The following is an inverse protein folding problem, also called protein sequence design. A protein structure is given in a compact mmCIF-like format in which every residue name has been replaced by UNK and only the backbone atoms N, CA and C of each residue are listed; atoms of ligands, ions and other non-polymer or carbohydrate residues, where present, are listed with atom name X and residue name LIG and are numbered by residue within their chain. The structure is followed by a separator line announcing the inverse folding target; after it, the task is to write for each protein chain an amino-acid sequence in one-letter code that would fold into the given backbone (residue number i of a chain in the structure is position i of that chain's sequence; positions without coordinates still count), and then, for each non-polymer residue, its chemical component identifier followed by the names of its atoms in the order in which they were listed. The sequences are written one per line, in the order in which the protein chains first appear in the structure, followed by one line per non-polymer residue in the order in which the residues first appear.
data_IF_998200451487
#
_entry.id   IF_998200451487
#
_cell.length_a   1.000
_cell.length_b   1.000
_cell.length_c   1.000
_cell.angle_alpha   90.00
_cell.angle_beta   90.00
_cell.angle_gamma   90.00
#
_symmetry.space_group_name_H-M   'P 1'
#
loop_
_entity.id
_entity.type
_entity.pdbx_description
1 polymer ?
#
# COMPACT_ATOMS: atom_id res chain seq x y z
N UNK A 1 -94.98 -13.40 7.99
CA UNK A 1 -94.18 -14.43 7.67
C UNK A 1 -93.06 -14.75 8.40
N UNK A 2 -92.12 -15.62 8.74
CA UNK A 2 -91.32 -16.32 9.02
C UNK A 2 -89.96 -17.05 8.51
N UNK A 3 -88.63 -16.74 9.24
CA UNK A 3 -87.44 -18.08 8.42
C UNK A 3 -86.42 -16.70 8.43
N UNK A 4 -85.26 -16.67 9.05
CA UNK A 4 -84.07 -17.53 9.14
C UNK A 4 -83.02 -17.89 8.14
N UNK A 5 -81.94 -17.30 7.68
CA UNK A 5 -80.62 -16.47 8.87
C UNK A 5 -79.53 -16.27 7.67
N UNK A 6 -79.05 -15.30 8.41
CA UNK A 6 -77.35 -15.67 8.35
C UNK A 6 -76.55 -15.83 7.57
N UNK A 7 -75.47 -15.82 6.98
CA UNK A 7 -74.24 -14.71 7.77
C UNK A 7 -73.46 -14.36 6.40
N UNK A 8 -72.33 -13.30 6.71
CA UNK A 8 -71.58 -12.64 6.01
C UNK A 8 -70.63 -13.29 4.68
N UNK A 9 -70.59 -12.64 4.09
CA UNK A 9 -69.90 -11.96 3.57
C UNK A 9 -68.33 -12.02 3.71
N UNK A 10 -67.11 -12.43 3.83
CA UNK A 10 -66.68 -11.92 2.23
C UNK A 10 -65.58 -12.39 1.78
N UNK A 11 -65.87 -12.04 0.26
CA UNK A 11 -64.84 -12.60 -0.79
C UNK A 11 -62.98 -12.60 -0.17
N UNK A 12 -62.48 -13.61 -0.39
CA UNK A 12 -61.45 -14.01 -0.10
C UNK A 12 -60.81 -14.83 -1.49
N UNK A 13 -59.80 -13.91 -2.12
CA UNK A 13 -59.54 -14.55 -4.15
C UNK A 13 -58.80 -15.70 -3.81
N UNK A 14 -59.16 -16.53 -4.87
CA UNK A 14 -58.38 -17.96 -5.56
C UNK A 14 -56.49 -17.34 -5.71
N UNK A 15 -56.09 -18.42 -5.45
CA UNK A 15 -54.46 -18.62 -6.24
C UNK A 15 -53.45 -17.89 -5.92
N UNK A 16 -53.31 -18.46 -4.60
CA UNK A 16 -51.46 -18.72 -4.27
C UNK A 16 -50.40 -18.90 -5.38
N UNK A 17 -50.62 -18.85 -6.67
CA UNK A 17 -50.00 -19.57 -7.23
C UNK A 17 -49.38 -18.63 -8.37
N UNK A 18 -49.35 -17.67 -8.03
CA UNK A 18 -48.48 -16.36 -9.45
C UNK A 18 -47.53 -16.11 -8.80
N UNK A 19 -47.02 -16.51 -7.60
CA UNK A 19 -45.67 -15.32 -7.22
C UNK A 19 -44.26 -16.08 -7.05
N UNK A 20 -44.41 -17.54 -7.38
CA UNK A 20 -43.37 -18.27 -7.27
C UNK A 20 -42.54 -18.03 -8.57
N UNK A 21 -43.69 -17.65 -9.61
CA UNK A 21 -42.72 -17.10 -11.28
C UNK A 21 -42.17 -15.58 -10.84
N UNK A 22 -42.66 -15.12 -10.61
CA UNK A 22 -42.03 -14.04 -10.66
C UNK A 22 -40.51 -13.40 -9.92
N UNK A 23 -40.68 -14.39 -9.13
CA UNK A 23 -38.81 -14.82 -8.12
C UNK A 23 -37.70 -14.56 -9.00
N UNK A 24 -38.07 -14.83 -10.19
CA UNK A 24 -36.89 -15.19 -11.16
C UNK A 24 -36.07 -14.67 -11.49
N UNK A 25 -36.89 -13.49 -12.06
CA UNK A 25 -36.44 -12.34 -12.79
C UNK A 25 -35.61 -11.32 -12.42
N UNK A 26 -35.61 -11.12 -11.05
CA UNK A 26 -34.73 -10.04 -10.12
C UNK A 26 -33.83 -10.18 -9.01
N UNK A 27 -33.41 -11.22 -9.65
CA UNK A 27 -32.52 -11.96 -9.32
C UNK A 27 -30.73 -11.72 -9.45
N UNK A 28 -30.70 -11.21 -10.34
CA UNK A 28 -29.59 -10.67 -11.69
C UNK A 28 -28.81 -9.80 -10.30
N UNK A 29 -28.56 -9.72 -9.70
CA UNK A 29 -28.01 -9.41 -8.37
C UNK A 29 -26.00 -10.47 -8.18
N UNK A 30 -25.36 -9.64 -9.76
CA UNK A 30 -24.47 -10.48 -9.83
C UNK A 30 -24.00 -9.68 -8.40
N UNK A 31 -23.45 -10.28 -7.33
CA UNK A 31 -22.82 -9.67 -6.11
C UNK A 31 -21.30 -8.68 -6.75
N UNK A 32 -21.13 -7.44 -6.83
CA UNK A 32 -19.91 -7.27 -7.18
C UNK A 32 -18.67 -8.02 -6.95
N UNK A 33 -18.22 -9.08 -7.27
CA UNK A 33 -17.20 -9.70 -6.92
C UNK A 33 -15.95 -9.32 -5.96
N UNK A 34 -15.86 -9.23 -4.71
CA UNK A 34 -15.19 -8.71 -3.78
C UNK A 34 -14.08 -7.61 -4.67
N UNK A 35 -14.34 -6.45 -4.55
CA UNK A 35 -13.80 -5.18 -4.14
C UNK A 35 -13.02 -5.25 -3.41
N UNK A 36 -12.07 -5.95 -2.97
CA UNK A 36 -11.12 -6.04 -1.93
C UNK A 36 -10.72 -4.54 -1.90
N UNK A 37 -10.82 -3.64 -0.75
CA UNK A 37 -10.11 -2.64 -1.16
C UNK A 37 -8.88 -2.75 -1.37
N UNK A 38 -8.23 -1.87 -2.26
CA UNK A 38 -6.68 -2.34 -2.92
C UNK A 38 -5.83 -2.21 -1.58
N UNK A 39 -5.22 -3.34 -1.48
CA UNK A 39 -4.02 -4.04 -0.22
C UNK A 39 -3.23 -2.85 -0.11
N UNK A 40 -3.10 -2.30 1.04
CA UNK A 40 -1.83 -1.29 0.80
C UNK A 40 -0.78 -2.39 1.57
N UNK A 41 0.05 -2.61 0.56
CA UNK A 41 1.20 -3.45 0.90
C UNK A 41 2.61 -1.84 0.85
N UNK A 42 3.15 -2.25 1.88
CA UNK A 42 4.80 -1.38 2.03
C UNK A 42 5.81 -2.24 2.04
N UNK A 43 6.41 -2.20 0.77
CA UNK A 43 7.78 -2.64 0.47
C UNK A 43 8.95 -1.65 0.90
N UNK A 44 10.21 -1.80 1.70
CA UNK A 44 11.42 -1.77 1.69
C UNK A 44 12.46 -2.24 0.96
N UNK A 45 12.90 -1.62 0.31
CA UNK A 45 13.80 -2.02 -0.49
C UNK A 45 15.21 -2.03 -0.01
N UNK A 46 16.37 -2.67 0.28
CA UNK A 46 16.93 -2.76 1.28
C UNK A 46 18.35 -2.77 -0.16
N UNK A 47 18.46 -3.13 -0.84
CA UNK A 47 19.16 -3.74 -1.95
C UNK A 47 19.56 -2.79 -2.80
N UNK A 48 21.32 -1.77 -2.85
CA UNK A 48 21.49 -1.27 -3.66
C UNK A 48 21.93 -1.53 -5.11
N UNK A 49 21.20 -2.76 -5.45
CA UNK A 49 21.54 -3.39 -6.90
C UNK A 49 20.52 -2.23 -7.66
N UNK A 50 21.18 -1.95 -8.87
CA UNK A 50 20.65 -1.08 -10.26
C UNK A 50 19.41 -1.85 -10.60
N UNK A 51 19.37 -3.26 -10.53
CA UNK A 51 18.54 -4.51 -11.56
C UNK A 51 17.40 -4.72 -10.65
N UNK A 52 17.43 -5.01 -9.29
CA UNK A 52 16.54 -4.84 -8.00
C UNK A 52 15.60 -3.87 -8.03
N UNK A 53 16.52 -2.87 -8.23
CA UNK A 53 16.03 -1.38 -7.70
C UNK A 53 14.73 -1.19 -8.86
N UNK A 54 15.54 -0.90 -10.20
CA UNK A 54 15.16 -0.83 -11.70
C UNK A 54 13.55 -1.84 -11.79
N UNK A 55 13.76 -3.13 -11.89
CA UNK A 55 12.91 -4.24 -11.65
C UNK A 55 11.41 -3.74 -11.17
N UNK A 56 11.47 -3.11 -9.96
CA UNK A 56 10.36 -2.75 -9.27
C UNK A 56 9.84 -1.52 -9.43
N UNK A 57 10.68 -0.56 -10.38
CA UNK A 57 10.63 0.81 -10.62
C UNK A 57 9.65 0.70 -11.77
N UNK A 58 10.04 -0.01 -12.50
CA UNK A 58 9.33 -0.23 -14.09
C UNK A 58 7.83 -1.03 -13.90
N UNK A 59 7.62 -1.77 -12.63
CA UNK A 59 6.68 -2.67 -12.37
C UNK A 59 5.43 -1.45 -11.79
N UNK A 60 6.27 -0.41 -10.89
CA UNK A 60 5.68 0.46 -10.61
C UNK A 60 4.74 1.29 -11.13
N UNK A 61 5.64 2.14 -12.39
CA UNK A 61 5.18 2.80 -13.28
C UNK A 61 4.41 2.07 -14.25
N UNK A 62 4.51 1.16 -14.65
CA UNK A 62 3.54 0.37 -15.58
C UNK A 62 2.29 -0.13 -14.90
N UNK A 63 2.36 0.01 -13.64
CA UNK A 63 1.23 -0.30 -12.75
C UNK A 63 0.60 -1.41 -12.20
N UNK A 64 1.23 -2.33 -12.55
CA UNK A 64 1.49 -3.75 -12.80
C UNK A 64 0.61 -4.23 -11.20
N UNK A 65 1.09 -3.76 -10.10
CA UNK A 65 0.62 -3.88 -8.25
C UNK A 65 -0.53 -3.61 -8.71
N UNK A 66 -1.07 -2.41 -9.34
CA UNK A 66 -2.41 -2.01 -9.28
C UNK A 66 -3.54 -2.58 -9.95
N UNK A 67 -2.76 -3.20 -10.78
CA UNK A 67 -3.65 -4.54 -11.97
C UNK A 67 -4.73 -5.33 -11.01
N UNK A 68 -3.54 -6.00 -9.61
CA UNK A 68 -3.77 -6.97 -9.14
C UNK A 68 -4.32 -6.26 -7.61
N UNK A 69 -4.67 -5.25 -7.55
CA UNK A 69 -5.39 -4.76 -6.30
C UNK A 69 -4.44 -4.44 -5.22
N UNK A 70 -3.29 -4.16 -5.64
CA UNK A 70 -2.23 -3.88 -4.79
C UNK A 70 -1.54 -2.23 -4.96
N UNK A 71 -2.05 -1.65 -3.56
CA UNK A 71 -1.24 -0.36 -3.82
C UNK A 71 0.44 -0.27 -2.85
N UNK A 72 0.65 -0.39 -3.67
CA UNK A 72 2.32 -0.27 -3.34
C UNK A 72 3.05 0.95 -2.93
N UNK A 73 3.59 1.53 -1.78
CA UNK A 73 4.26 2.17 -1.64
C UNK A 73 5.61 1.67 -1.52
N UNK A 74 6.35 2.12 -2.35
CA UNK A 74 8.31 2.11 -1.59
C UNK A 74 8.61 2.79 -0.43
N UNK A 75 9.01 2.66 0.26
CA UNK A 75 9.81 3.28 1.02
C UNK A 75 11.03 3.20 1.23
N UNK A 76 12.13 4.36 0.41
CA UNK A 76 13.43 4.07 0.24
C UNK A 76 13.45 4.34 2.25
N UNK A 77 13.94 3.73 3.00
CA UNK A 77 14.36 3.49 4.02
C UNK A 77 14.83 5.19 4.68
N UNK A 78 14.46 5.86 5.32
CA UNK A 78 15.03 7.47 6.13
C UNK A 78 16.90 7.04 6.31
N UNK A 79 17.55 6.28 5.35
CA UNK A 79 18.86 5.94 5.94
C UNK A 79 19.76 7.38 6.10
N UNK A 80 19.90 8.33 7.56
CA UNK A 80 20.85 9.40 7.35
C UNK A 80 22.13 8.87 6.27
N UNK A 81 22.16 10.14 5.85
CA UNK A 81 23.51 9.98 5.13
C UNK A 81 24.48 9.99 6.27
N UNK A 82 25.55 9.35 6.30
CA UNK A 82 27.27 8.95 6.53
C UNK A 82 27.17 11.04 6.77
N UNK A 83 27.00 11.37 7.98
CA UNK A 83 27.61 12.59 8.42
C UNK A 83 28.97 12.67 8.87
N UNK A 84 29.29 13.73 8.79
CA UNK A 84 31.39 13.46 9.08
C UNK A 84 31.41 13.10 10.60
N UNK A 85 30.45 13.82 11.29
CA UNK A 85 30.19 13.10 12.89
C UNK A 85 30.02 12.32 13.00
N UNK A 86 29.20 11.15 12.55
CA UNK A 86 28.83 9.99 12.24
C UNK A 86 29.79 9.15 12.33
N UNK A 87 31.05 9.28 10.83
CA UNK A 87 31.96 8.39 10.38
C UNK A 87 33.41 9.04 11.53
N UNK A 88 33.26 9.95 12.48
CA UNK A 88 34.22 10.19 13.05
C UNK A 88 34.17 9.09 14.29
N UNK A 89 32.75 8.94 14.29
CA UNK A 89 32.55 7.73 16.13
C UNK A 89 33.01 6.57 14.97
N UNK A 90 32.45 6.11 13.98
CA UNK A 90 32.89 4.76 13.37
C UNK A 90 34.67 5.00 13.33
N UNK A 91 35.30 5.58 12.73
CA UNK A 91 36.74 5.92 12.62
C UNK A 91 37.15 5.93 13.61
N UNK A 92 36.57 6.24 15.32
CA UNK A 92 36.93 5.98 16.40
C UNK A 92 36.69 4.08 17.25
N UNK A 93 35.80 4.43 16.53
CA UNK A 93 35.54 2.25 17.24
C UNK A 93 35.95 1.92 16.01
N UNK A 94 36.33 1.73 15.01
CA UNK A 94 37.11 1.37 14.01
C UNK A 94 38.96 1.01 14.81
N UNK A 95 39.42 2.46 15.40
CA UNK A 95 40.11 2.46 15.76
C UNK A 95 40.96 1.77 17.22
N UNK A 96 39.75 0.87 17.33
CA UNK A 96 40.02 0.31 18.65
C UNK A 96 40.34 -0.96 18.52
N UNK A 97 39.85 -1.60 16.90
CA UNK A 97 40.29 -3.03 16.53
C UNK A 97 41.18 -2.74 15.54
N UNK A 98 41.69 -1.81 14.45
CA UNK A 98 42.65 -1.16 13.92
C UNK A 98 43.24 -0.07 13.80
N UNK A 99 44.30 -0.08 14.45
CA UNK A 99 45.44 1.01 14.51
C UNK A 99 44.95 2.35 14.00
N UNK A 100 45.90 1.71 12.34
CA UNK A 100 45.94 2.48 11.29
C UNK A 100 44.66 3.02 10.93
N UNK A 101 43.33 3.02 11.32
CA UNK A 101 42.09 3.30 11.09
C UNK A 101 42.27 5.17 11.39
N UNK A 102 43.10 5.40 12.69
CA UNK A 102 43.33 6.85 13.20
C UNK A 102 44.17 7.74 12.32
N UNK A 103 44.21 7.48 10.85
CA UNK A 103 44.57 8.10 9.93
C UNK A 103 44.05 8.41 9.15
N UNK A 104 42.08 7.75 8.80
CA UNK A 104 41.47 8.39 8.02
C UNK A 104 40.99 9.86 8.72
N UNK A 105 40.47 10.51 7.92
CA UNK A 105 39.96 11.73 8.42
C UNK A 105 38.40 11.86 7.46
N UNK A 106 37.17 12.04 8.49
CA UNK A 106 35.64 12.18 8.26
C UNK A 106 35.51 12.83 6.93
N UNK A 107 36.13 13.64 7.09
CA UNK A 107 35.99 15.03 6.12
C UNK A 107 36.46 14.52 4.53
N UNK A 108 37.36 13.95 4.44
CA UNK A 108 38.04 13.16 3.15
C UNK A 108 36.88 11.76 2.49
N UNK A 109 36.26 11.16 3.52
CA UNK A 109 35.53 10.64 3.20
C UNK A 109 34.26 10.50 3.08
N UNK A 110 33.56 11.83 3.58
CA UNK A 110 32.16 12.47 3.29
C UNK A 110 32.00 14.18 2.96
N UNK A 111 31.24 14.14 1.65
CA UNK A 111 31.17 15.70 1.14
C UNK A 111 29.63 15.75 1.71
N UNK A 112 29.22 16.54 3.04
CA UNK A 112 28.47 17.10 2.88
C UNK A 112 27.61 17.88 2.37
N UNK A 113 28.84 18.82 1.20
CA UNK A 113 28.42 19.93 0.45
C UNK A 113 27.36 19.42 -0.67
N UNK A 114 27.98 18.55 -1.13
CA UNK A 114 27.21 17.97 -2.10
C UNK A 114 25.76 17.43 -2.19
N UNK A 115 25.79 16.62 -0.34
CA UNK A 115 24.73 16.48 -0.02
C UNK A 115 23.64 17.04 -0.30
N UNK A 116 23.84 18.40 0.52
CA UNK A 116 23.52 19.41 1.09
C UNK A 116 22.64 20.34 -0.39
N UNK A 117 23.64 20.30 -1.27
CA UNK A 117 23.23 20.89 -2.54
C UNK A 117 22.07 19.74 -3.27
N UNK A 118 22.56 19.05 -2.93
CA UNK A 118 21.12 18.03 -4.04
C UNK A 118 19.79 17.89 -3.24
N UNK A 119 19.84 18.24 -1.84
CA UNK A 119 18.59 18.65 -0.89
C UNK A 119 18.27 19.57 -1.38
N UNK A 120 18.91 21.06 -1.33
CA UNK A 120 18.34 21.83 -1.64
C UNK A 120 18.00 21.96 -3.18
N UNK A 121 18.42 21.28 -3.99
CA UNK A 121 17.79 21.04 -5.53
C UNK A 121 16.67 20.21 -5.49
N UNK A 122 15.97 19.64 -4.33
CA UNK A 122 14.91 18.70 -4.14
C UNK A 122 14.87 17.24 -4.43
N UNK A 123 16.10 16.75 -4.64
CA UNK A 123 16.73 15.39 -5.33
C UNK A 123 16.35 14.20 -4.25
N UNK A 124 16.22 14.84 -2.89
CA UNK A 124 16.19 14.46 -1.59
C UNK A 124 14.87 14.81 -1.29
N UNK A 125 14.00 14.13 -0.88
CA UNK A 125 12.69 14.18 -0.27
C UNK A 125 12.95 13.76 1.46
N UNK A 126 12.80 15.04 2.13
CA UNK A 126 13.11 14.73 4.19
C UNK A 126 11.97 13.56 4.13
N UNK A 127 11.78 12.23 4.78
CA UNK A 127 11.36 11.53 5.09
C UNK A 127 10.16 12.19 6.11
N UNK A 128 8.79 12.10 5.86
CA UNK A 128 7.89 12.39 6.86
C UNK A 128 7.42 11.22 7.67
#
# INVERSE_FOLDING_TARGET
MPGAGRIHQPRGGWSGVACVVAGALLSGQVAPGHAQPAARVNISLISLSPTAVMTSWIALDHGFYRKHGLQVKVHLADIPYPTVRGMEMIITELARTKPDARRLRAIEMVDEGTVRALEAEGYFRPGR
#
